data_IF_639850125009
#
_entry.id   IF_639850125009
#
_cell.length_a   1.000
_cell.length_b   1.000
_cell.length_c   1.000
_cell.angle_alpha   90.00
_cell.angle_beta   90.00
_cell.angle_gamma   90.00
#
_symmetry.space_group_name_H-M   'P 1'
#
loop_
_entity.id
_entity.type
_entity.pdbx_description
1 polymer ?
#
# COMPACT_ATOMS: atom_id res chain seq x y z
N UNK A 1 -6.61 38.70 58.13
CA UNK A 1 -7.82 38.51 59.28
C UNK A 1 -8.63 37.79 58.56
N UNK A 2 -9.31 36.51 58.70
CA UNK A 2 -10.40 36.32 58.40
C UNK A 2 -11.54 36.98 57.89
N UNK A 3 -12.47 36.34 56.87
CA UNK A 3 -13.71 35.95 57.47
C UNK A 3 -14.54 34.77 56.53
N UNK A 4 -14.99 34.25 56.59
CA UNK A 4 -15.76 32.77 56.73
C UNK A 4 -16.61 33.01 55.26
N UNK A 5 -17.18 31.96 53.67
CA UNK A 5 -18.19 31.66 53.74
C UNK A 5 -18.23 30.38 53.44
N UNK A 6 -19.29 29.62 53.85
CA UNK A 6 -19.86 27.55 53.70
C UNK A 6 -19.78 27.32 51.96
N UNK A 7 -19.80 26.25 51.72
CA UNK A 7 -19.43 25.61 50.32
C UNK A 7 -21.20 25.22 49.93
N UNK A 8 -21.29 24.62 48.86
CA UNK A 8 -22.04 25.18 48.00
C UNK A 8 -21.81 23.56 47.43
N UNK A 9 -23.51 23.33 47.69
CA UNK A 9 -24.14 21.43 47.48
C UNK A 9 -23.84 21.15 46.26
N UNK A 10 -23.71 19.58 45.98
CA UNK A 10 -23.40 18.99 45.15
C UNK A 10 -24.36 18.61 44.33
N UNK A 11 -25.26 19.21 43.07
CA UNK A 11 -25.88 18.49 42.40
C UNK A 11 -25.53 17.38 41.28
N UNK A 12 -25.99 16.03 42.03
CA UNK A 12 -26.04 15.14 41.18
C UNK A 12 -26.28 14.89 39.71
N UNK A 13 -25.46 14.85 38.12
CA UNK A 13 -26.97 14.63 37.50
C UNK A 13 -26.99 13.07 37.17
N UNK A 14 -28.25 13.60 36.97
CA UNK A 14 -29.09 11.83 37.00
C UNK A 14 -28.66 11.44 35.76
N UNK A 15 -28.21 10.19 35.38
CA UNK A 15 -28.19 9.39 34.50
C UNK A 15 -29.33 8.82 33.93
N UNK A 16 -29.56 8.37 32.73
CA UNK A 16 -30.83 8.05 32.38
C UNK A 16 -31.23 6.52 32.31
N UNK A 17 -32.42 6.64 33.19
CA UNK A 17 -32.66 4.98 33.08
C UNK A 17 -33.16 3.82 32.07
N UNK A 18 -32.18 2.51 32.81
CA UNK A 18 -33.16 1.89 31.71
C UNK A 18 -34.87 1.62 31.94
N UNK A 19 -35.64 1.50 30.36
CA UNK A 19 -36.63 0.92 30.55
C UNK A 19 -36.75 -0.67 30.94
N UNK A 20 -37.71 -1.59 31.68
CA UNK A 20 -37.61 -2.89 31.68
C UNK A 20 -38.95 -3.29 31.31
N UNK A 21 -38.88 -4.20 30.29
CA UNK A 21 -40.21 -5.31 29.81
C UNK A 21 -39.62 -5.91 28.77
N UNK A 22 -38.58 -7.45 29.07
CA UNK A 22 -39.12 -8.51 28.58
C UNK A 22 -38.28 -9.53 28.76
N UNK A 23 -38.86 -10.38 29.51
CA UNK A 23 -38.54 -12.06 30.28
C UNK A 23 -39.46 -12.68 29.74
N UNK A 24 -39.34 -13.24 29.01
CA UNK A 24 -39.48 -15.27 29.55
C UNK A 24 -39.92 -16.05 27.97
N UNK A 25 -38.62 -16.96 27.73
CA UNK A 25 -39.04 -18.35 27.15
C UNK A 25 -38.01 -18.77 27.15
N UNK A 26 -37.85 -19.59 27.94
CA UNK A 26 -36.67 -20.61 27.84
C UNK A 26 -37.46 -22.13 28.18
N UNK A 27 -37.44 -22.89 27.21
CA UNK A 27 -37.03 -24.60 27.32
C UNK A 27 -36.78 -25.13 26.13
N UNK A 28 -36.50 -26.91 26.19
CA UNK A 28 -34.99 -27.41 26.58
C UNK A 28 -34.61 -28.29 25.00
N UNK A 29 -33.64 -29.16 25.53
CA UNK A 29 -33.03 -29.76 24.15
C UNK A 29 -33.31 -30.69 23.39
N UNK A 30 -33.65 -30.78 22.14
CA UNK A 30 -33.86 -32.32 21.59
C UNK A 30 -33.24 -33.11 21.78
N UNK A 31 -33.74 -34.40 21.70
CA UNK A 31 -32.85 -35.58 22.19
C UNK A 31 -31.61 -36.00 21.43
N UNK A 32 -30.36 -36.58 21.58
CA UNK A 32 -29.38 -37.40 21.14
C UNK A 32 -29.77 -38.93 20.55
N UNK A 33 -30.34 -39.29 19.28
CA UNK A 33 -29.76 -40.69 18.80
C UNK A 33 -28.58 -41.01 18.20
N UNK A 34 -28.73 -42.55 18.87
CA UNK A 34 -27.73 -43.97 19.04
C UNK A 34 -27.86 -44.51 17.27
N UNK A 35 -26.78 -44.36 16.96
CA UNK A 35 -26.86 -45.66 15.69
C UNK A 35 -25.10 -46.16 15.40
N UNK A 36 -25.30 -47.21 15.62
CA UNK A 36 -24.02 -48.15 15.49
C UNK A 36 -22.86 -48.33 14.65
N UNK A 37 -21.91 -48.36 15.42
CA UNK A 37 -20.88 -48.31 14.36
C UNK A 37 -20.74 -50.13 13.58
N UNK A 38 -19.85 -49.42 12.15
CA UNK A 38 -19.16 -50.40 11.46
C UNK A 38 -18.54 -49.86 10.05
N UNK A 39 -17.13 -50.41 10.20
CA UNK A 39 -16.23 -49.50 9.05
C UNK A 39 -15.96 -50.97 8.10
N UNK A 40 -15.27 -50.29 6.73
CA UNK A 40 -14.89 -49.02 5.58
C UNK A 40 -15.00 -49.66 4.63
N UNK A 41 -15.13 -47.91 4.10
CA UNK A 41 -14.90 -48.45 2.33
C UNK A 41 -13.82 -47.03 2.13
N UNK A 42 -13.01 -47.25 1.85
CA UNK A 42 -11.68 -46.37 0.79
C UNK A 42 -12.42 -45.72 -0.44
N UNK A 43 -12.00 -44.34 -0.02
CA UNK A 43 -12.00 -43.26 -1.39
C UNK A 43 -10.87 -42.40 -0.87
N UNK A 44 -10.34 -41.83 -1.74
CA UNK A 44 -9.00 -41.29 -1.78
C UNK A 44 -9.06 -39.86 -1.54
N UNK A 45 -7.91 -39.12 -1.60
CA UNK A 45 -8.28 -37.73 -0.79
C UNK A 45 -8.30 -36.62 -2.40
N UNK A 46 -9.21 -36.17 -2.71
CA UNK A 46 -9.31 -35.31 -3.74
C UNK A 46 -8.08 -34.28 -3.59
N UNK A 47 -6.87 -33.75 -3.90
CA UNK A 47 -6.17 -33.01 -4.33
C UNK A 47 -7.12 -31.56 -3.94
N UNK A 48 -7.08 -31.20 -2.97
CA UNK A 48 -7.71 -29.32 -2.68
C UNK A 48 -5.88 -28.73 -3.44
N UNK A 49 -5.84 -27.85 -3.93
CA UNK A 49 -4.88 -27.16 -4.94
C UNK A 49 -4.05 -26.50 -3.40
N UNK A 50 -2.91 -27.17 -2.78
CA UNK A 50 -1.99 -26.35 -1.67
C UNK A 50 -1.44 -25.06 -2.43
N UNK A 51 -1.98 -23.74 -1.66
CA UNK A 51 -1.38 -22.40 -1.89
C UNK A 51 0.26 -22.70 -1.64
N UNK A 52 0.82 -22.16 -2.50
CA UNK A 52 2.34 -21.36 -3.08
C UNK A 52 2.89 -21.34 -1.25
N UNK A 53 4.25 -22.19 -1.11
CA UNK A 53 4.36 -21.51 0.17
C UNK A 53 5.26 -20.48 0.37
N UNK A 54 5.35 -19.53 1.62
CA UNK A 54 5.81 -18.45 1.40
C UNK A 54 7.38 -18.03 1.19
N UNK A 55 8.24 -19.32 1.50
CA UNK A 55 9.26 -19.13 0.71
C UNK A 55 9.39 -19.08 -1.13
N UNK A 56 8.39 -19.91 -2.19
CA UNK A 56 8.05 -20.00 -3.04
C UNK A 56 7.38 -18.79 -3.43
N UNK A 57 6.64 -17.78 -2.60
CA UNK A 57 6.34 -16.60 -3.16
C UNK A 57 7.60 -15.51 -3.29
N UNK A 58 8.09 -15.97 -2.30
CA UNK A 58 9.33 -14.51 -1.91
C UNK A 58 9.70 -15.04 -2.80
N UNK A 59 10.33 -15.92 -3.34
CA UNK A 59 11.22 -16.19 -4.37
C UNK A 59 10.66 -15.55 -5.68
N UNK A 60 9.79 -15.46 -6.02
CA UNK A 60 8.67 -15.25 -7.37
C UNK A 60 8.55 -13.73 -7.58
N UNK A 61 8.09 -13.15 -6.60
CA UNK A 61 8.87 -11.73 -6.02
C UNK A 61 10.12 -11.18 -6.45
N UNK A 62 10.90 -11.70 -5.78
CA UNK A 62 12.79 -11.32 -6.03
C UNK A 62 12.64 -11.62 -7.56
N UNK A 63 12.61 -12.32 -8.14
CA UNK A 63 12.95 -13.09 -9.54
C UNK A 63 11.73 -12.09 -10.64
N UNK A 64 10.57 -11.64 -10.36
CA UNK A 64 9.83 -10.29 -10.88
C UNK A 64 10.42 -9.34 -11.09
N UNK A 65 11.17 -8.67 -9.87
CA UNK A 65 11.80 -7.71 -9.55
C UNK A 65 13.19 -7.04 -10.34
N UNK A 66 13.68 -8.72 -10.20
CA UNK A 66 15.36 -8.81 -10.77
C UNK A 66 15.16 -8.72 -12.49
N UNK A 67 14.02 -9.40 -13.26
CA UNK A 67 13.74 -9.44 -14.34
C UNK A 67 13.25 -7.72 -15.34
N UNK A 68 12.05 -7.52 -14.50
CA UNK A 68 12.08 -6.12 -14.71
C UNK A 68 13.19 -5.04 -14.35
N UNK A 69 14.08 -5.22 -13.75
CA UNK A 69 14.87 -3.65 -13.08
C UNK A 69 16.22 -3.71 -14.28
N UNK A 70 16.41 -5.14 -15.39
CA UNK A 70 17.73 -4.83 -15.84
C UNK A 70 17.03 -3.74 -17.19
N UNK A 71 16.35 -4.64 -18.40
CA UNK A 71 15.72 -4.14 -19.23
C UNK A 71 14.96 -3.08 -19.33
N UNK A 72 14.06 -3.02 -18.48
CA UNK A 72 12.69 -2.18 -17.77
C UNK A 72 11.94 -3.00 -18.56
N UNK A 73 10.75 -2.79 -18.11
CA UNK A 73 9.34 -3.69 -19.02
C UNK A 73 9.44 -3.18 -20.44
N UNK A 74 9.40 -1.50 -20.40
CA UNK A 74 9.32 -0.94 -21.64
C UNK A 74 10.08 -0.52 -22.80
N UNK A 75 11.40 -1.31 -22.99
CA UNK A 75 12.68 -0.98 -24.41
C UNK A 75 12.49 0.13 -24.57
N UNK A 76 11.27 -0.20 -26.02
CA UNK A 76 11.20 1.11 -26.89
C UNK A 76 10.52 2.49 -26.19
N UNK A 77 9.91 2.41 -24.95
CA UNK A 77 8.61 3.88 -24.62
C UNK A 77 10.20 4.45 -24.43
N UNK A 78 9.93 5.71 -24.74
CA UNK A 78 11.17 6.58 -24.53
C UNK A 78 10.83 7.59 -23.51
N UNK A 79 9.28 7.79 -22.84
CA UNK A 79 9.14 8.95 -22.36
C UNK A 79 9.19 8.16 -20.48
N UNK A 80 9.18 9.35 -19.36
CA UNK A 80 9.12 10.43 -19.97
C UNK A 80 11.00 10.77 -20.53
N UNK A 81 10.99 11.74 -20.37
CA UNK A 81 12.22 12.18 -21.19
C UNK A 81 12.85 13.55 -19.80
N UNK A 82 14.06 13.63 -19.13
CA UNK A 82 14.71 14.11 -18.38
C UNK A 82 14.02 15.83 -18.93
N UNK A 83 13.70 16.49 -19.51
CA UNK A 83 12.91 17.88 -20.00
C UNK A 83 11.59 17.97 -19.54
N UNK A 84 11.09 16.48 -19.68
CA UNK A 84 9.48 16.75 -19.35
C UNK A 84 9.72 16.95 -17.58
N UNK A 85 10.25 15.67 -17.05
CA UNK A 85 10.62 15.61 -15.77
C UNK A 85 10.67 17.21 -15.13
N UNK A 86 11.50 17.49 -15.86
CA UNK A 86 12.13 19.14 -15.21
C UNK A 86 11.01 19.79 -15.32
N UNK A 87 9.96 20.13 -16.88
CA UNK A 87 8.73 20.74 -16.68
C UNK A 87 7.63 20.49 -15.87
N UNK A 88 7.54 19.03 -15.56
CA UNK A 88 6.38 18.27 -14.62
C UNK A 88 7.11 19.15 -13.24
N UNK A 89 7.56 18.86 -12.98
CA UNK A 89 8.31 19.74 -11.87
C UNK A 89 8.18 20.91 -11.65
N UNK A 90 8.87 22.05 -12.06
CA UNK A 90 8.25 23.30 -12.43
C UNK A 90 7.14 23.34 -12.50
N UNK A 91 5.86 23.43 -13.33
CA UNK A 91 4.88 23.73 -12.97
C UNK A 91 4.29 23.21 -11.72
N UNK A 92 4.56 21.47 -11.49
CA UNK A 92 3.84 21.41 -9.81
C UNK A 92 4.49 22.55 -8.54
N UNK A 93 5.80 22.34 -8.59
CA UNK A 93 6.12 23.27 -7.48
C UNK A 93 5.88 24.53 -7.46
N UNK A 94 5.24 25.21 -9.37
CA UNK A 94 4.68 26.65 -8.59
C UNK A 94 3.26 26.34 -8.47
N UNK A 95 2.72 25.13 -8.62
CA UNK A 95 1.14 25.28 -8.28
C UNK A 95 1.10 24.70 -6.36
N UNK A 96 1.90 23.56 -5.83
CA UNK A 96 1.76 23.40 -4.87
C UNK A 96 3.23 23.72 -3.58
N UNK A 97 4.16 24.75 -4.12
CA UNK A 97 5.10 25.02 -3.28
C UNK A 97 6.42 23.95 -3.66
N UNK A 98 7.78 24.36 -3.50
CA UNK A 98 9.01 23.38 -3.96
C UNK A 98 9.08 22.62 -2.67
N UNK A 99 9.16 21.03 -3.67
CA UNK A 99 9.75 19.99 -2.62
C UNK A 99 11.23 19.91 -2.80
N UNK A 100 11.86 19.93 -1.14
CA UNK A 100 13.30 20.15 -0.87
C UNK A 100 13.15 18.39 -0.14
N UNK A 101 14.23 17.57 -0.15
CA UNK A 101 14.67 16.44 0.62
C UNK A 101 14.94 17.00 1.94
N UNK A 102 14.55 16.50 2.60
CA UNK A 102 15.16 17.30 4.32
C UNK A 102 16.39 16.41 4.03
N UNK A 103 17.77 17.05 4.73
CA UNK A 103 18.84 17.12 4.99
C UNK A 103 18.98 15.96 6.17
N UNK A 104 18.16 15.79 7.25
CA UNK A 104 17.93 15.01 8.55
C UNK A 104 16.10 14.22 8.24
N UNK A 105 16.62 13.04 8.49
CA UNK A 105 14.96 12.26 8.56
C UNK A 105 14.68 12.19 10.25
N UNK A 106 13.01 13.34 10.34
CA UNK A 106 13.02 13.33 11.60
C UNK A 106 11.24 12.77 12.37
N UNK A 107 11.53 11.73 12.44
CA UNK A 107 10.09 11.29 13.18
C UNK A 107 9.10 12.06 13.30
N UNK A 108 8.18 12.25 12.84
CA UNK A 108 7.01 13.30 13.47
C UNK A 108 6.07 12.24 14.59
N UNK A 109 5.51 13.65 15.45
CA UNK A 109 4.80 13.09 16.97
C UNK A 109 3.15 13.05 16.22
N UNK A 110 3.06 14.15 15.35
CA UNK A 110 1.85 14.66 14.84
C UNK A 110 1.05 13.75 13.82
N UNK A 111 1.83 13.22 12.49
CA UNK A 111 1.61 13.05 11.74
C UNK A 111 2.23 11.73 11.12
N UNK A 112 1.89 10.64 10.42
CA UNK A 112 2.04 9.28 10.22
C UNK A 112 3.42 9.27 9.32
N UNK A 113 2.96 9.63 8.31
CA UNK A 113 4.62 10.18 7.16
C UNK A 113 4.85 8.65 6.36
N UNK A 114 3.96 8.76 5.28
CA UNK A 114 4.97 7.32 4.37
C UNK A 114 6.75 7.44 4.59
N UNK A 115 7.24 6.58 4.99
CA UNK A 115 8.68 6.09 5.29
C UNK A 115 8.61 7.28 6.36
N UNK A 116 8.05 8.02 6.51
CA UNK A 116 9.14 9.55 7.23
C UNK A 116 9.23 9.12 8.94
N UNK A 117 10.32 8.54 8.81
CA UNK A 117 11.38 8.16 10.30
C UNK A 117 12.63 7.38 9.68
N UNK A 118 14.06 7.99 10.99
CA UNK A 118 14.99 7.83 10.75
C UNK A 118 15.10 6.25 11.31
N UNK A 119 13.99 5.65 11.80
CA UNK A 119 14.39 4.43 11.88
C UNK A 119 13.67 3.15 11.06
N UNK A 120 14.33 2.46 10.26
CA UNK A 120 13.98 1.61 8.98
C UNK A 120 12.56 0.92 9.20
N UNK A 121 12.80 0.06 11.20
CA UNK A 121 11.51 -0.60 11.03
C UNK A 121 10.14 0.30 11.08
N UNK A 122 10.31 1.31 12.13
CA UNK A 122 8.93 2.50 12.15
C UNK A 122 8.90 3.23 10.89
N UNK A 123 9.94 3.16 9.66
CA UNK A 123 9.32 3.73 8.64
C UNK A 123 8.34 2.91 7.87
N UNK A 124 8.73 1.69 7.71
CA UNK A 124 8.06 0.53 6.92
C UNK A 124 7.17 0.27 7.82
N UNK A 125 6.42 0.37 9.20
CA UNK A 125 5.17 0.17 10.01
C UNK A 125 4.37 1.67 9.50
N UNK A 126 5.14 2.97 9.34
CA UNK A 126 4.02 4.22 9.04
C UNK A 126 3.52 3.89 7.61
N UNK A 127 4.54 3.23 6.58
CA UNK A 127 4.18 2.88 5.14
C UNK A 127 3.18 1.93 4.97
N UNK A 128 3.16 0.67 6.14
CA UNK A 128 1.79 -0.19 6.21
C UNK A 128 0.92 0.84 6.47
N UNK A 129 0.97 1.53 7.68
CA UNK A 129 -0.19 2.02 8.02
C UNK A 129 -1.25 3.05 6.91
N UNK A 130 -0.44 3.78 6.00
CA UNK A 130 -0.66 4.59 5.08
C UNK A 130 -1.11 4.17 4.35
N UNK A 131 -1.20 2.46 4.05
CA UNK A 131 -1.82 1.49 2.62
C UNK A 131 -3.27 2.07 2.18
N UNK A 132 -3.94 2.09 1.19
CA UNK A 132 -5.34 2.49 0.84
C UNK A 132 -5.89 2.80 2.02
N UNK A 133 -5.51 4.08 2.86
CA UNK A 133 -6.53 5.36 3.70
C UNK A 133 -5.82 6.55 3.01
N UNK A 134 -6.97 7.54 3.76
CA UNK A 134 -6.57 8.67 4.10
C UNK A 134 -5.36 9.05 4.83
N UNK A 135 -4.62 10.28 4.75
CA UNK A 135 -3.47 10.73 5.29
C UNK A 135 -3.85 10.79 6.86
N UNK A 136 -5.39 11.48 6.91
CA UNK A 136 -5.42 11.92 8.29
C UNK A 136 -6.30 10.47 9.21
N UNK A 137 -6.37 9.58 8.55
CA UNK A 137 -7.08 8.08 9.11
C UNK A 137 -5.41 7.60 9.38
N UNK A 138 -4.53 7.54 8.25
CA UNK A 138 -3.30 6.90 8.81
C UNK A 138 -2.63 7.57 9.86
N UNK A 139 -2.43 8.95 10.31
CA UNK A 139 -1.87 10.35 11.05
C UNK A 139 -2.36 9.69 12.58
N UNK A 140 -3.73 9.58 12.34
CA UNK A 140 -4.67 8.94 13.99
C UNK A 140 -3.99 7.41 14.19
N UNK A 141 -4.56 6.37 13.46
CA UNK A 141 -4.18 5.14 13.79
C UNK A 141 -2.40 5.25 14.17
N UNK A 142 -1.57 5.94 14.12
CA UNK A 142 0.15 5.80 13.94
C UNK A 142 -0.26 7.21 15.58
N UNK A 143 -1.08 7.94 15.63
CA UNK A 143 -0.76 8.45 16.98
C UNK A 143 -1.47 7.38 18.26
N UNK A 144 -2.61 6.84 17.85
CA UNK A 144 -3.43 5.90 18.75
C UNK A 144 -2.54 4.58 19.02
N UNK A 145 -1.82 4.18 18.24
CA UNK A 145 -0.68 3.24 18.33
C UNK A 145 0.22 3.66 19.21
N UNK A 146 0.43 4.87 18.98
CA UNK A 146 1.20 5.36 20.30
C UNK A 146 1.56 5.14 21.33
N UNK A 147 0.08 5.82 21.53
CA UNK A 147 -0.52 5.90 22.91
C UNK A 147 -0.61 5.31 23.59
N UNK A 148 -1.16 3.65 22.73
CA UNK A 148 -1.64 2.78 23.21
C UNK A 148 -0.34 1.72 24.04
N UNK A 149 0.92 1.92 22.95
CA UNK A 149 1.87 1.01 23.10
C UNK A 149 3.16 1.85 24.14
N UNK A 150 2.81 3.53 24.65
CA UNK A 150 4.03 4.07 25.31
C UNK A 150 5.07 5.29 23.84
N UNK A 151 4.74 4.74 22.47
CA UNK A 151 5.62 5.14 21.43
C UNK A 151 5.58 4.64 20.60
N UNK A 152 6.96 5.25 19.53
CA UNK A 152 6.49 4.20 17.90
C UNK A 152 7.53 2.92 17.98
N UNK A 153 8.33 3.15 18.67
CA UNK A 153 9.56 1.80 18.97
C UNK A 153 9.39 0.69 20.06
N UNK A 154 8.08 1.24 20.55
CA UNK A 154 8.23 -0.42 21.93
C UNK A 154 7.47 -1.61 21.46
N UNK A 155 8.50 -1.67 20.61
CA UNK A 155 8.14 -2.84 18.90
C UNK A 155 7.94 -4.24 20.42
N UNK A 156 8.48 -4.66 21.18
CA UNK A 156 8.31 -5.69 22.60
C UNK A 156 6.61 -5.69 22.91
N UNK A 157 6.47 -4.51 23.42
CA UNK A 157 4.95 -4.22 23.97
C UNK A 157 4.00 -4.65 22.66
N UNK A 158 4.26 -4.26 21.40
CA UNK A 158 3.41 -4.02 20.27
C UNK A 158 3.21 -6.06 19.99
N UNK A 159 4.21 -6.42 19.92
CA UNK A 159 4.61 -7.91 20.20
C UNK A 159 3.13 -8.92 20.95
N UNK A 160 3.64 -8.50 22.54
CA UNK A 160 3.27 -8.71 23.59
C UNK A 160 1.67 -8.37 23.53
N UNK A 161 1.32 -7.59 22.79
CA UNK A 161 -0.24 -7.35 23.07
C UNK A 161 -1.19 -7.96 21.94
N UNK A 162 0.05 -8.65 21.01
CA UNK A 162 -0.91 -9.65 20.41
C UNK A 162 -1.87 -8.95 19.26
N UNK A 163 -2.17 -9.80 18.31
CA UNK A 163 -2.92 -9.00 16.82
C UNK A 163 -4.32 -8.32 17.45
N UNK A 164 -5.10 -8.57 18.18
CA UNK A 164 -6.28 -8.18 18.95
C UNK A 164 -6.30 -6.53 18.69
N UNK A 165 -5.43 -6.52 20.19
CA UNK A 165 -5.00 -4.88 20.68
C UNK A 165 -4.27 -4.15 19.72
N UNK A 166 -3.41 -4.50 18.94
CA UNK A 166 -3.06 -3.88 17.82
C UNK A 166 -4.17 -3.64 16.62
N UNK A 167 -4.81 -4.34 16.16
CA UNK A 167 -5.91 -4.17 15.42
C UNK A 167 -7.26 -3.22 15.83
N UNK A 168 -7.18 -3.16 17.37
CA UNK A 168 -8.13 -2.09 17.99
C UNK A 168 -7.28 -0.56 17.48
N UNK A 169 -5.93 -0.82 18.17
CA UNK A 169 -5.26 0.71 18.11
C UNK A 169 -4.97 1.24 16.68
N UNK A 170 -5.41 0.55 15.52
CA UNK A 170 -4.88 0.73 14.14
C UNK A 170 -6.66 0.83 13.40
N UNK A 171 -7.24 0.47 14.32
CA UNK A 171 -8.64 0.21 13.46
C UNK A 171 -8.86 1.96 12.61
N UNK A 172 -9.15 2.68 12.96
CA UNK A 172 -9.27 4.21 12.42
C UNK A 172 -8.32 4.06 10.97
N UNK A 173 -7.42 3.63 10.91
CA UNK A 173 -6.89 3.54 9.46
C UNK A 173 -7.03 2.68 8.06
N UNK A 174 -8.33 1.98 8.75
CA UNK A 174 -8.80 1.13 7.86
C UNK A 174 -8.47 -0.36 7.57
N UNK A 175 -8.87 -1.35 6.88
CA UNK A 175 -8.07 -2.58 6.80
C UNK A 175 -7.04 -3.26 8.12
N UNK A 176 -7.24 -2.70 9.10
CA UNK A 176 -7.00 -3.14 10.45
C UNK A 176 -6.65 -4.46 10.46
N UNK A 177 -7.36 -5.24 10.14
CA UNK A 177 -7.30 -6.72 10.51
C UNK A 177 -5.94 -7.22 9.68
N UNK A 178 -5.98 -6.71 8.35
CA UNK A 178 -4.70 -7.43 7.58
C UNK A 178 -3.51 -6.50 7.87
N UNK A 179 -3.66 -4.98 8.28
CA UNK A 179 -2.42 -4.15 8.48
C UNK A 179 -1.33 -5.28 9.97
N UNK A 180 -2.45 -4.93 11.06
CA UNK A 180 -2.24 -5.68 12.00
C UNK A 180 -1.28 -7.02 12.00
N UNK A 181 -1.90 -7.63 11.43
CA UNK A 181 -1.19 -8.91 10.73
C UNK A 181 -0.04 -8.88 10.22
N UNK A 182 0.17 -8.26 9.28
CA UNK A 182 1.25 -7.97 8.37
C UNK A 182 2.65 -7.51 9.38
N UNK A 183 2.19 -6.54 10.27
CA UNK A 183 2.99 -5.60 11.11
C UNK A 183 3.97 -6.82 11.97
N UNK A 184 2.85 -7.16 12.83
CA UNK A 184 2.78 -8.40 13.58
C UNK A 184 4.10 -9.73 12.95
N UNK A 185 3.91 -9.84 11.57
CA UNK A 185 4.91 -10.76 11.23
C UNK A 185 6.11 -10.22 10.35
N UNK A 186 5.99 -8.92 9.96
CA UNK A 186 7.54 -8.36 9.87
C UNK A 186 8.06 -7.94 11.40
N UNK A 187 7.97 -8.10 12.38
CA UNK A 187 8.22 -8.05 13.60
C UNK A 187 8.97 -8.98 13.83
N UNK A 188 8.07 -10.24 13.68
CA UNK A 188 8.48 -11.76 13.99
C UNK A 188 9.57 -11.93 12.93
N UNK A 189 9.42 -11.75 12.19
CA UNK A 189 11.31 -11.89 10.82
C UNK A 189 11.74 -11.34 11.07
N UNK A 190 12.28 -9.51 11.68
CA UNK A 190 13.19 -8.99 12.10
C UNK A 190 13.37 -9.70 12.94
N UNK A 191 12.70 -10.02 13.91
CA UNK A 191 13.37 -10.81 15.41
C UNK A 191 14.28 -12.31 15.10
N UNK A 192 13.28 -13.10 14.49
CA UNK A 192 14.18 -14.00 13.98
C UNK A 192 15.27 -14.36 12.82
N UNK A 193 15.44 -12.98 11.93
CA UNK A 193 16.39 -12.70 11.23
C UNK A 193 17.89 -12.36 11.87
N UNK A 194 17.54 -11.06 12.67
CA UNK A 194 18.17 -10.30 12.97
C UNK A 194 18.14 -10.56 14.82
N UNK A 195 18.12 -10.99 15.23
CA UNK A 195 17.82 -11.06 16.71
C UNK A 195 17.46 -9.80 17.90
N UNK A 196 16.89 -8.73 17.03
CA UNK A 196 16.10 -7.32 17.78
C UNK A 196 15.07 -6.85 16.69
N UNK A 197 14.60 -6.13 17.32
CA UNK A 197 13.38 -5.33 16.67
C UNK A 197 13.90 -3.78 15.65
N UNK A 198 15.19 -3.87 15.07
CA UNK A 198 16.03 -2.92 13.85
C UNK A 198 16.13 -3.65 12.53
N UNK A 199 16.00 -2.74 11.54
CA UNK A 199 16.18 -2.99 10.36
C UNK A 199 17.94 -1.67 9.82
N UNK A 200 18.24 -1.06 10.66
CA UNK A 200 18.38 -0.11 10.82
C UNK A 200 20.54 -0.12 10.09
N UNK A 201 20.57 -1.60 9.81
CA UNK A 201 21.56 -1.82 9.14
C UNK A 201 21.76 -1.45 7.60
N UNK A 202 20.07 -1.69 7.16
CA UNK A 202 19.85 -1.14 5.87
C UNK A 202 20.14 0.31 5.34
N UNK A 203 21.02 1.11 6.45
CA UNK A 203 21.55 2.65 5.93
C UNK A 203 22.78 2.71 5.48
N UNK A 204 23.48 1.62 5.89
CA UNK A 204 24.65 1.19 5.25
C UNK A 204 24.52 0.46 4.43
N UNK A 205 23.76 -0.54 3.82
CA UNK A 205 23.62 -1.49 2.74
C UNK A 205 23.34 -0.30 1.40
N UNK A 206 24.13 -1.34 0.06
CA UNK A 206 23.49 -0.37 -1.18
C UNK A 206 21.95 -0.66 -1.33
N UNK A 207 21.83 0.27 -2.40
CA UNK A 207 19.86 0.71 -2.59
C UNK A 207 19.24 -0.87 -3.44
N UNK A 208 20.27 -1.46 -3.63
CA UNK A 208 19.64 -2.88 -4.48
C UNK A 208 19.85 -4.15 -3.23
N UNK A 209 20.47 -3.73 -2.47
CA UNK A 209 20.40 -4.58 -1.08
C UNK A 209 19.24 -4.44 -0.52
N UNK A 210 19.15 -3.08 -0.20
CA UNK A 210 18.08 -2.75 1.03
C UNK A 210 16.51 -3.60 0.02
N UNK A 211 16.49 -2.90 -1.01
CA UNK A 211 15.41 -3.11 -2.00
C UNK A 211 15.33 -4.58 -1.88
N UNK A 212 16.11 -5.53 -1.98
CA UNK A 212 16.15 -6.89 -2.15
C UNK A 212 15.35 -6.97 -0.78
N UNK A 213 15.87 -6.91 0.10
CA UNK A 213 16.22 -7.27 1.95
C UNK A 213 14.52 -6.81 2.36
N UNK A 214 14.05 -5.67 2.20
CA UNK A 214 12.67 -5.49 1.98
C UNK A 214 11.90 -6.07 1.43
N UNK A 215 11.90 -6.57 0.16
CA UNK A 215 10.91 -7.40 -0.83
C UNK A 215 11.21 -8.41 0.19
N UNK A 216 12.02 -8.80 0.71
CA UNK A 216 12.13 -10.45 1.53
C UNK A 216 11.05 -10.26 2.54
N UNK A 217 10.41 -8.97 3.15
CA UNK A 217 9.34 -9.51 4.15
C UNK A 217 7.87 -9.76 3.58
N UNK A 218 7.14 -10.49 4.18
CA UNK A 218 5.77 -10.88 4.14
C UNK A 218 4.76 -9.95 3.89
N UNK A 219 4.27 -9.18 2.95
CA UNK A 219 3.15 -7.85 3.13
C UNK A 219 3.85 -6.81 2.11
N UNK A 220 5.12 -7.07 2.09
CA UNK A 220 5.79 -5.34 1.91
C UNK A 220 6.21 -5.38 -0.03
N UNK A 221 5.36 -4.88 -0.28
CA UNK A 221 5.91 -4.84 -2.14
C UNK A 221 6.32 -3.91 -2.53
N UNK A 222 7.01 -3.91 -3.70
CA UNK A 222 7.86 -2.42 -4.20
C UNK A 222 7.04 -1.21 -3.84
N UNK A 223 6.51 -0.79 -3.97
CA UNK A 223 5.85 0.46 -3.40
C UNK A 223 6.24 0.67 -2.25
N UNK A 224 6.06 -0.18 -1.08
CA UNK A 224 6.12 -0.32 0.38
C UNK A 224 7.55 -0.12 0.43
N UNK A 225 8.16 -0.85 -0.04
CA UNK A 225 10.15 -0.71 -0.41
C UNK A 225 10.54 0.62 -0.95
N UNK A 226 10.09 1.25 -1.88
CA UNK A 226 10.30 1.79 -2.38
C UNK A 226 9.96 3.08 -1.63
N UNK A 227 9.13 3.34 -0.62
CA UNK A 227 8.77 4.71 0.15
C UNK A 227 9.89 4.37 0.94
N UNK A 228 10.40 3.44 1.77
CA UNK A 228 11.20 3.48 2.51
C UNK A 228 12.38 3.40 2.10
N UNK A 229 12.99 2.90 1.15
CA UNK A 229 14.01 3.82 0.03
C UNK A 229 14.24 5.04 0.16
N UNK A 230 13.08 5.86 -0.35
CA UNK A 230 12.56 7.25 -0.42
C UNK A 230 12.98 8.13 0.55
N UNK A 231 12.29 7.57 1.20
CA UNK A 231 12.06 8.32 2.45
C UNK A 231 12.92 8.35 3.79
N UNK A 232 13.30 7.37 4.00
CA UNK A 232 13.73 6.90 5.68
C UNK A 232 15.54 6.48 5.12
N UNK A 233 15.90 5.58 4.14
CA UNK A 233 17.13 5.72 3.46
C UNK A 233 17.78 6.69 2.21
N UNK A 234 16.93 8.12 2.54
CA UNK A 234 17.53 8.88 1.41
C UNK A 234 17.83 8.36 0.22
N UNK A 235 17.44 7.26 -0.60
CA UNK A 235 17.59 6.93 -1.86
C UNK A 235 16.81 7.45 -2.75
N UNK A 236 17.47 7.77 -4.09
CA UNK A 236 16.93 8.10 -5.74
C UNK A 236 15.83 7.08 -5.96
N UNK A 237 14.84 6.12 -5.03
CA UNK A 237 14.04 5.39 -5.49
C UNK A 237 12.46 6.17 -5.96
N UNK A 238 11.84 5.85 -7.46
CA UNK A 238 10.93 6.09 -7.13
C UNK A 238 9.40 5.46 -7.21
N UNK A 239 8.91 5.69 -5.67
CA UNK A 239 7.36 5.10 -5.51
C UNK A 239 6.90 5.29 -6.13
N UNK A 240 5.88 4.67 -6.70
CA UNK A 240 4.61 5.06 -7.42
C UNK A 240 3.27 3.82 -7.10
N UNK A 241 2.72 5.67 -6.51
CA UNK A 241 1.23 4.86 -5.83
C UNK A 241 0.15 5.17 -6.62
N UNK A 242 -1.07 5.05 -6.05
CA UNK A 242 -2.26 5.21 -7.20
C UNK A 242 -2.22 6.69 -7.70
N UNK A 243 -1.65 7.62 -7.02
CA UNK A 243 -1.67 8.98 -7.77
C UNK A 243 -0.84 9.62 -8.98
N UNK A 244 0.48 8.81 -8.29
CA UNK A 244 1.70 8.74 -9.56
C UNK A 244 1.36 7.63 -10.55
N UNK A 245 0.67 6.55 -10.00
CA UNK A 245 0.27 5.83 -11.45
C UNK A 245 -0.27 6.53 -12.23
N UNK A 246 -1.63 7.16 -12.07
CA UNK A 246 -2.89 7.71 -12.70
C UNK A 246 -2.16 9.02 -13.58
N UNK A 247 -1.32 10.06 -12.67
CA UNK A 247 -0.90 11.39 -13.07
C UNK A 247 -0.39 10.56 -14.42
N UNK A 248 1.39 9.74 -13.93
CA UNK A 248 2.11 9.43 -15.23
C UNK A 248 1.47 9.12 -16.29
N UNK A 249 0.17 8.24 -15.83
CA UNK A 249 -0.50 7.76 -17.58
C UNK A 249 -1.59 8.85 -17.94
N UNK A 250 -2.31 9.62 -17.32
CA UNK A 250 -2.82 11.20 -18.29
C UNK A 250 -1.39 11.70 -19.20
N UNK A 251 -0.44 11.83 -18.30
CA UNK A 251 0.81 12.39 -19.18
C UNK A 251 1.27 11.46 -20.45
N UNK A 252 0.88 10.03 -20.13
CA UNK A 252 1.36 9.31 -21.43
C UNK A 252 2.83 9.16 -21.03
N UNK A 253 3.47 9.02 -19.86
CA UNK A 253 4.90 8.37 -18.97
C UNK A 253 4.81 7.04 -19.00
N UNK A 254 4.13 6.01 -19.47
CA UNK A 254 3.94 4.79 -19.15
C UNK A 254 2.94 4.34 -20.33
N UNK A 255 3.06 3.08 -20.76
CA UNK A 255 1.71 2.62 -21.59
C UNK A 255 0.42 2.35 -20.88
N UNK A 256 -0.86 2.33 -21.57
CA UNK A 256 -1.82 2.53 -20.86
C UNK A 256 -2.43 1.31 -19.63
N UNK A 257 -2.11 -0.11 -20.87
CA UNK A 257 -1.94 -1.37 -19.73
C UNK A 257 -0.80 -1.91 -18.86
N UNK A 258 0.15 -0.94 -18.32
CA UNK A 258 1.21 -1.09 -17.43
C UNK A 258 0.76 -1.97 -16.65
N UNK A 259 1.33 -2.77 -15.64
CA UNK A 259 0.71 -3.07 -14.63
C UNK A 259 1.45 -2.20 -13.58
N UNK A 260 1.45 -1.64 -12.37
CA UNK A 260 1.89 -0.60 -11.29
C UNK A 260 3.16 -1.65 -11.11
N UNK A 261 3.74 -2.55 -11.23
CA UNK A 261 5.10 -2.81 -11.04
C UNK A 261 5.80 -2.34 -12.08
N UNK A 262 5.68 -3.02 -13.36
CA UNK A 262 6.00 -2.46 -14.65
C UNK A 262 6.40 -0.91 -14.83
N UNK A 263 5.21 -0.02 -14.11
CA UNK A 263 5.14 1.17 -13.91
C UNK A 263 6.37 1.95 -12.91
N UNK A 264 6.52 1.11 -12.03
CA UNK A 264 7.29 1.47 -11.15
C UNK A 264 8.95 1.22 -11.77
N UNK A 265 9.52 0.41 -12.19
CA UNK A 265 11.04 0.13 -13.10
C UNK A 265 10.83 0.90 -14.53
N UNK A 266 9.96 1.00 -15.19
CA UNK A 266 9.97 1.89 -16.27
C UNK A 266 10.28 3.35 -15.56
N UNK A 267 9.38 3.65 -14.34
CA UNK A 267 9.48 5.40 -14.15
C UNK A 267 10.82 5.86 -13.18
N UNK A 268 11.32 4.47 -12.23
CA UNK A 268 12.26 4.54 -11.73
C UNK A 268 13.67 4.85 -12.60
N UNK A 269 13.69 4.13 -13.75
CA UNK A 269 14.49 4.44 -14.53
C UNK A 269 15.09 5.45 -15.69
N UNK A 270 13.89 5.83 -15.85
CA UNK A 270 13.68 6.77 -16.94
C UNK A 270 13.87 8.49 -16.46
N UNK A 271 12.74 8.73 -14.68
CA UNK A 271 13.19 10.05 -13.86
C UNK A 271 14.63 10.35 -13.52
N UNK A 272 14.97 11.16 -13.53
CA UNK A 272 16.48 11.56 -13.14
C UNK A 272 16.31 12.00 -11.88
N UNK A 273 17.37 11.30 -11.30
CA UNK A 273 17.47 11.08 -9.48
C UNK A 273 16.85 12.48 -8.75
N UNK A 274 17.50 13.43 -9.61
CA UNK A 274 17.30 14.82 -8.98
C UNK A 274 16.05 15.38 -8.53
N UNK A 275 14.72 14.69 -9.83
CA UNK A 275 13.50 14.78 -9.50
C UNK A 275 12.51 14.26 -8.83
N UNK A 276 13.08 12.50 -8.31
CA UNK A 276 12.24 11.20 -7.64
C UNK A 276 11.96 11.99 -6.69
N UNK A 277 12.36 12.91 -5.63
CA UNK A 277 11.98 12.68 -4.36
C UNK A 277 10.49 14.26 -4.57
N UNK A 278 11.32 15.11 -5.04
CA UNK A 278 9.81 15.91 -6.03
C UNK A 278 8.97 15.98 -6.59
N UNK A 279 9.19 15.08 -6.98
CA UNK A 279 7.75 14.66 -8.11
C UNK A 279 6.92 14.11 -7.79
N UNK A 280 7.51 12.78 -6.68
CA UNK A 280 6.98 12.08 -6.15
C UNK A 280 5.59 12.63 -5.13
N UNK A 281 6.17 13.53 -4.51
CA UNK A 281 5.39 14.43 -3.10
C UNK A 281 4.52 14.81 -4.20
N UNK A 282 5.07 15.86 -5.24
CA UNK A 282 4.16 16.62 -6.09
C UNK A 282 2.92 15.89 -6.99
N UNK A 283 3.22 15.04 -7.38
CA UNK A 283 1.97 13.82 -8.01
C UNK A 283 0.98 13.82 -6.94
N UNK A 284 1.27 13.03 -6.02
CA UNK A 284 0.61 13.33 -4.79
C UNK A 284 -0.06 14.28 -4.18
N UNK A 285 0.28 15.33 -4.16
CA UNK A 285 -0.57 16.19 -3.75
C UNK A 285 -1.06 16.83 -4.54
N UNK A 286 -0.89 17.33 -5.94
CA UNK A 286 -1.34 16.97 -7.00
C UNK A 286 -2.98 16.36 -6.71
N UNK A 287 -2.51 15.17 -7.19
CA UNK A 287 -3.64 14.49 -7.46
C UNK A 287 -4.75 14.08 -6.22
N UNK A 288 -4.36 14.98 -5.08
CA UNK A 288 -5.36 14.91 -3.90
C UNK A 288 -6.58 16.39 -4.13
N UNK A 289 -5.53 17.21 -4.89
CA UNK A 289 -6.19 18.83 -4.67
C UNK A 289 -6.96 19.27 -6.01
N UNK A 290 -6.30 18.38 -7.01
CA UNK A 290 -6.73 18.53 -8.63
C UNK A 290 -8.41 18.47 -8.99
N UNK A 291 -9.08 18.68 -9.26
CA UNK A 291 -10.39 18.32 -9.95
C UNK A 291 -9.87 17.50 -11.23
N UNK A 292 -8.98 18.04 -12.02
CA UNK A 292 -9.29 16.97 -13.35
C UNK A 292 -8.30 15.63 -12.87
N UNK A 293 -7.09 15.62 -11.97
CA UNK A 293 -6.09 14.56 -11.83
C UNK A 293 -6.41 13.63 -10.93
N UNK A 294 -7.72 13.81 -9.82
CA UNK A 294 -7.63 13.43 -9.16
C UNK A 294 -8.88 12.02 -9.73
N UNK A 295 -9.30 11.26 -8.42
CA UNK A 295 -9.54 9.96 -9.07
C UNK A 295 -11.48 9.98 -9.04
N UNK A 296 -11.48 9.81 -10.88
CA UNK A 296 -12.98 10.03 -11.04
C UNK A 296 -12.74 11.44 -11.54
N UNK A 297 -11.56 12.60 -11.74
CA UNK A 297 -11.69 13.52 -12.29
C UNK A 297 -12.30 13.67 -13.69
N UNK A 298 -13.12 14.69 -14.18
CA UNK A 298 -13.10 15.62 -15.35
C UNK A 298 -12.38 16.14 -16.18
N UNK A 299 -12.43 15.75 -17.29
CA UNK A 299 -11.66 16.49 -18.25
C UNK A 299 -12.30 17.75 -18.52
N UNK A 300 -11.80 19.23 -17.63
CA UNK A 300 -12.40 20.75 -17.94
C UNK A 300 -11.53 21.32 -18.55
N UNK A 301 -9.93 21.06 -19.15
CA UNK A 301 -8.90 21.99 -19.58
C UNK A 301 -8.20 22.97 -18.87
N UNK A 302 -8.23 22.92 -17.38
CA UNK A 302 -7.98 23.96 -16.57
C UNK A 302 -6.88 23.38 -15.97
N UNK A 303 -6.53 22.51 -15.93
CA UNK A 303 -5.03 22.38 -15.05
C UNK A 303 -4.20 22.35 -16.23
N UNK A 304 -3.12 23.00 -15.47
CA UNK A 304 -1.87 23.89 -16.27
C UNK A 304 -0.87 22.44 -16.95
N UNK A 305 -0.71 21.18 -15.40
CA UNK A 305 -0.31 20.01 -15.75
C UNK A 305 -0.42 19.66 -16.67
N UNK A 306 -1.79 19.22 -17.37
CA UNK A 306 -2.44 18.74 -18.29
C UNK A 306 -2.27 19.63 -19.57
N UNK A 307 -2.27 20.66 -19.78
CA UNK A 307 -2.30 21.79 -20.53
C UNK A 307 -0.72 21.50 -21.69
N UNK A 308 0.31 21.06 -20.51
CA UNK A 308 1.52 21.62 -20.62
C UNK A 308 1.95 20.22 -21.99
N UNK A 309 0.96 19.13 -21.34
CA UNK A 309 1.28 17.95 -21.98
C UNK A 309 0.27 17.20 -22.98
N UNK A 310 -1.08 18.12 -23.23
CA UNK A 310 -1.99 17.88 -24.56
C UNK A 310 -2.08 17.64 -25.54
N UNK A 311 -0.52 18.31 -25.79
CA UNK A 311 -0.14 17.80 -27.80
C UNK A 311 0.34 16.44 -27.82
N UNK A 312 0.95 15.66 -26.85
CA UNK A 312 1.46 14.91 -26.54
C UNK A 312 0.81 13.23 -26.35
N UNK A 313 0.11 13.43 -25.42
CA UNK A 313 -1.34 12.10 -25.29
C UNK A 313 -2.04 12.09 -26.96
N UNK A 314 -1.97 13.12 -27.43
CA UNK A 314 -2.16 12.93 -29.21
C UNK A 314 -1.56 12.23 -30.30
N UNK A 315 -0.45 12.38 -30.20
CA UNK A 315 0.66 11.90 -31.19
C UNK A 315 0.56 10.33 -30.79
N UNK A 316 0.52 9.83 -30.08
CA UNK A 316 0.88 8.42 -29.05
C UNK A 316 -0.24 7.48 -29.28
N UNK A 317 -1.39 8.16 -29.89
CA UNK A 317 -2.94 7.45 -30.21
C UNK A 317 -2.34 7.11 -32.18
N UNK A 318 -1.80 6.28 -32.50
CA UNK A 318 -1.73 5.80 -33.90
C UNK A 318 -1.20 4.14 -33.97
N UNK A 319 -1.78 3.97 -33.55
CA UNK A 319 -1.54 2.12 -33.54
C UNK A 319 -3.58 1.29 -33.18
N UNK A 320 -3.88 1.58 -34.15
CA UNK A 320 -5.33 0.70 -33.78
C UNK A 320 -5.08 -0.96 -33.96
N UNK A 321 -5.55 -1.82 -32.85
CA UNK A 321 -5.54 -3.23 -33.59
C UNK A 321 -6.33 -4.14 -34.32
N UNK A 322 -5.28 -3.74 -35.41
CA UNK A 322 -5.66 -5.01 -36.06
C UNK A 322 -6.80 -6.02 -35.62
N UNK A 323 -8.22 -5.41 -35.68
CA UNK A 323 -8.81 -6.98 -35.52
C UNK A 323 -9.02 -8.17 -37.16
N UNK A 324 -8.27 -9.19 -36.34
CA UNK A 324 -8.22 -10.61 -36.71
C UNK A 324 -9.39 -10.91 -36.74
N UNK A 325 -10.30 -10.72 -37.66
CA UNK A 325 -11.35 -11.66 -37.49
C UNK A 325 -11.06 -13.43 -38.00
N UNK A 326 -10.84 -14.24 -37.19
CA UNK A 326 -10.85 -15.66 -36.96
C UNK A 326 -12.54 -16.25 -37.52
N UNK A 327 -12.12 -16.59 -38.69
CA UNK A 327 -13.39 -17.24 -39.91
C UNK A 327 -12.87 -18.62 -38.71
N UNK A 328 -13.64 -19.05 -37.98
CA UNK A 328 -13.91 -20.46 -37.89
C UNK A 328 -14.53 -21.01 -38.89
N UNK A 329 -13.92 -21.93 -39.80
CA UNK A 329 -14.96 -22.33 -40.46
C UNK A 329 -15.28 -24.24 -40.14
N UNK A 330 -15.97 -24.33 -39.54
CA UNK A 330 -16.20 -25.85 -39.19
C UNK A 330 -16.69 -26.88 -40.64
N UNK A 331 -16.16 -27.31 -40.96
CA UNK A 331 -15.92 -28.43 -41.72
C UNK A 331 -16.84 -29.68 -41.36
N UNK A 332 -17.98 -29.86 -41.52
CA UNK A 332 -18.78 -31.31 -41.50
C UNK A 332 -19.17 -31.84 -42.43
N UNK A 333 -17.96 -32.71 -42.75
CA UNK A 333 -18.34 -33.82 -43.76
C UNK A 333 -18.09 -35.48 -43.26
N UNK A 334 -18.94 -35.91 -43.06
CA UNK A 334 -18.82 -37.59 -42.85
C UNK A 334 -20.19 -38.02 -43.09
N UNK A 335 -19.75 -38.88 -44.49
CA UNK A 335 -20.53 -39.80 -44.99
C UNK A 335 -21.20 -39.64 -46.39
N UNK A 336 -20.49 -40.25 -47.20
CA UNK A 336 -21.16 -41.61 -47.83
C UNK A 336 -20.21 -42.54 -48.72
N UNK A 337 -19.50 -43.45 -48.04
CA UNK A 337 -18.91 -44.35 -49.16
C UNK A 337 -20.14 -45.58 -48.67
N UNK A 338 -20.63 -46.37 -49.60
CA UNK A 338 -21.14 -47.63 -49.91
C UNK A 338 -19.82 -48.14 -50.23
N UNK A 339 -19.15 -49.17 -49.63
CA UNK A 339 -18.83 -50.35 -49.87
C UNK A 339 -19.14 -51.40 -48.49
#
# INVERSE_FOLDING_TARGET
MSLNQAPRRSTRKRLPSLDPKLESDISPPRKIQKIKAESPISKSPTKIKSGTSPQTLRARKLKAHAKDSLDGPFPSFLRPTPSECALAHEILSSLHGPRKRPKVVVASKDRAGCGDSPSVLDALVRTILSQNTSDKNSTRAKINMDHVYGGSDHWEEIVAGGQEKLQEAIKSGGLSQVKSKVILQILAQAKDNYGHYSLDHLHKASTEDAMEELLGFDGVGPKTASCVLLFCLQREDFAVDTHVQRITGLLGWHPKNSSREQTYHHLNKRIPDEHKYGLHILFVTHGKVCDECKAGGKVAGKCELRKAFREQVVKGEVEEPVKQEVKEEINDEVKQEEA
#
